data_IF_907986454270
#
_entry.id   IF_907986454270
#
_cell.length_a   1.000
_cell.length_b   1.000
_cell.length_c   1.000
_cell.angle_alpha   90.00
_cell.angle_beta   90.00
_cell.angle_gamma   90.00
#
_symmetry.space_group_name_H-M   'P 1'
#
loop_
_entity.id
_entity.type
_entity.pdbx_description
1 polymer ?
#
# COMPACT_ATOMS: atom_id res chain seq x y z
N UNK A 1 20.24 -15.84 -10.69
CA UNK A 1 18.86 -14.55 -10.21
C UNK A 1 19.48 -13.08 -10.32
N UNK A 2 18.39 -12.62 -11.41
CA UNK A 2 18.62 -10.98 -12.06
C UNK A 2 18.78 -10.59 -10.76
N UNK A 3 19.69 -9.28 -11.00
CA UNK A 3 19.34 -7.88 -9.94
C UNK A 3 18.07 -7.78 -9.63
N UNK A 4 17.23 -7.33 -10.80
CA UNK A 4 15.67 -7.19 -10.84
C UNK A 4 14.98 -8.27 -10.18
N UNK A 5 15.32 -9.21 -10.03
CA UNK A 5 14.43 -10.08 -9.22
C UNK A 5 14.41 -9.90 -7.67
N UNK A 6 15.46 -9.49 -7.15
CA UNK A 6 15.58 -9.53 -5.67
C UNK A 6 14.95 -7.57 -5.38
N UNK A 7 15.18 -7.14 -6.43
CA UNK A 7 14.58 -5.72 -6.45
C UNK A 7 12.75 -6.16 -6.42
N UNK A 8 12.30 -6.62 -7.64
CA UNK A 8 11.36 -6.83 -6.99
C UNK A 8 10.66 -7.02 -5.64
N UNK A 9 11.73 -8.13 -5.18
CA UNK A 9 11.05 -8.50 -3.55
C UNK A 9 11.33 -7.05 -2.68
N UNK A 10 11.82 -6.81 -2.60
CA UNK A 10 12.52 -5.19 -2.10
C UNK A 10 10.99 -4.38 -1.55
N UNK A 11 10.45 -4.33 -3.21
CA UNK A 11 9.19 -3.42 -3.53
C UNK A 11 8.09 -4.22 -2.81
N UNK A 12 8.25 -5.31 -3.02
CA UNK A 12 6.64 -6.45 -2.31
C UNK A 12 6.89 -6.29 -0.86
N UNK A 13 8.08 -6.22 -0.30
CA UNK A 13 8.18 -5.87 1.33
C UNK A 13 7.70 -4.87 2.02
N UNK A 14 7.97 -3.81 1.05
CA UNK A 14 7.80 -2.52 1.29
C UNK A 14 6.55 -2.23 1.15
N UNK A 15 5.83 -3.04 0.10
CA UNK A 15 4.25 -2.75 0.18
C UNK A 15 3.89 -2.97 1.64
N UNK A 16 3.90 -4.61 1.61
CA UNK A 16 3.41 -5.28 3.01
C UNK A 16 3.68 -5.07 4.22
N UNK A 17 4.65 -4.00 4.23
CA UNK A 17 5.41 -3.36 5.30
C UNK A 17 4.24 -2.51 6.18
N UNK A 18 4.41 -1.58 4.77
CA UNK A 18 3.31 -0.17 4.88
C UNK A 18 2.00 -0.76 4.79
N UNK A 19 1.58 -1.41 4.45
CA UNK A 19 0.02 -2.00 4.55
C UNK A 19 -0.56 -2.68 5.65
N UNK A 20 1.11 -3.28 6.48
CA UNK A 20 0.66 -3.71 7.71
C UNK A 20 0.53 -2.46 8.99
N UNK A 21 1.48 -1.75 9.10
CA UNK A 21 1.53 -0.25 9.72
C UNK A 21 0.59 0.59 9.27
N UNK A 22 -0.26 0.62 8.18
CA UNK A 22 -1.92 1.23 8.65
C UNK A 22 -2.78 0.55 9.15
N UNK A 23 -2.92 -0.61 8.81
CA UNK A 23 -3.83 -1.55 9.75
C UNK A 23 -3.46 -1.23 11.16
N UNK A 24 -2.03 -1.39 11.50
CA UNK A 24 -1.66 -0.93 13.05
C UNK A 24 -2.15 0.21 13.68
N UNK A 25 -2.02 1.09 12.81
CA UNK A 25 -2.16 2.46 13.38
C UNK A 25 -4.16 2.84 12.79
N UNK A 26 -4.75 2.32 12.20
CA UNK A 26 -5.74 2.33 12.41
C UNK A 26 -7.03 1.47 13.68
N UNK A 27 -6.60 0.35 14.00
CA UNK A 27 -6.67 -0.74 14.75
C UNK A 27 -7.38 -0.35 16.03
N UNK A 28 -8.47 -0.24 16.08
CA UNK A 28 -9.73 -0.11 17.11
C UNK A 28 -9.95 1.38 17.45
N UNK A 29 -9.68 2.09 16.29
CA UNK A 29 -10.33 3.50 15.49
C UNK A 29 -11.34 3.34 14.88
N UNK A 30 -12.38 4.79 15.19
CA UNK A 30 -13.42 4.98 14.61
C UNK A 30 -13.34 5.92 13.57
N UNK A 31 -14.15 5.83 12.81
CA UNK A 31 -13.28 7.43 11.66
C UNK A 31 -13.45 8.90 12.78
N UNK A 32 -14.29 9.00 13.45
CA UNK A 32 -14.00 10.54 14.48
C UNK A 32 -12.88 10.27 15.17
N UNK A 33 -12.89 9.52 15.41
CA UNK A 33 -10.96 8.90 16.65
C UNK A 33 -10.01 9.49 15.68
N UNK A 34 -10.03 8.96 14.73
CA UNK A 34 -8.79 8.73 13.48
C UNK A 34 -8.89 10.14 12.75
N UNK A 35 -9.75 11.09 12.37
CA UNK A 35 -10.14 12.37 12.11
C UNK A 35 -9.15 13.19 12.40
N UNK A 36 -9.65 13.21 13.87
CA UNK A 36 -9.20 14.15 14.60
C UNK A 36 -7.64 13.64 15.55
N UNK A 37 -6.94 12.28 15.43
CA UNK A 37 -5.80 11.61 15.69
C UNK A 37 -4.65 12.41 14.02
N UNK A 38 -4.28 13.31 14.31
CA UNK A 38 -3.54 14.02 13.20
C UNK A 38 -1.91 13.28 12.90
N UNK A 39 -1.69 12.88 14.06
CA UNK A 39 -0.47 11.62 14.14
C UNK A 39 -0.50 10.49 13.57
N UNK A 40 -1.76 9.84 13.32
CA UNK A 40 -2.31 8.72 13.05
C UNK A 40 -2.38 9.14 11.63
N UNK A 41 -3.48 10.08 10.97
CA UNK A 41 -3.83 10.37 9.95
C UNK A 41 -2.09 10.53 8.76
N UNK A 42 -1.16 11.34 9.47
CA UNK A 42 -0.04 11.65 8.72
C UNK A 42 0.70 10.23 8.21
N UNK A 43 1.12 9.80 9.58
CA UNK A 43 1.48 8.51 9.28
C UNK A 43 0.94 7.25 8.67
N UNK A 44 -0.34 7.52 8.55
CA UNK A 44 -1.21 6.68 7.42
C UNK A 44 -0.88 7.43 5.85
N UNK A 45 -1.08 8.62 5.71
CA UNK A 45 -1.00 9.33 4.56
C UNK A 45 1.01 8.68 4.02
N UNK A 46 1.99 8.84 5.33
CA UNK A 46 3.52 8.49 4.91
C UNK A 46 3.51 7.60 4.07
N UNK A 47 2.68 6.12 4.67
CA UNK A 47 2.73 4.82 4.82
C UNK A 47 2.03 4.89 3.05
N UNK A 48 0.74 5.55 2.59
CA UNK A 48 0.04 5.34 1.04
C UNK A 48 0.92 5.77 0.02
N UNK A 49 2.07 6.76 0.68
CA UNK A 49 2.74 7.45 -0.23
C UNK A 49 3.92 6.27 -0.65
N UNK A 50 4.37 5.81 0.27
CA UNK A 50 5.45 4.28 0.24
C UNK A 50 4.87 2.90 -0.42
N UNK A 51 3.35 3.11 -0.89
CA UNK A 51 2.86 2.08 -1.43
C UNK A 51 3.01 2.51 -2.64
N UNK A 52 2.55 3.19 -3.08
CA UNK A 52 2.48 4.07 -4.26
C UNK A 52 3.78 4.05 -4.89
N UNK A 53 4.80 4.41 -3.70
CA UNK A 53 5.80 4.52 -4.76
C UNK A 53 6.77 3.60 -5.48
N UNK A 54 6.65 2.25 -4.44
CA UNK A 54 6.99 1.40 -4.13
C UNK A 54 6.33 0.43 -5.58
N UNK A 55 4.95 0.53 -5.48
CA UNK A 55 4.24 -0.10 -6.80
C UNK A 55 4.38 0.32 -7.67
N UNK A 56 4.83 1.62 -8.12
CA UNK A 56 5.16 2.48 -9.49
C UNK A 56 6.41 1.31 -9.97
N UNK A 57 7.43 1.27 -9.13
CA UNK A 57 8.43 0.67 -9.67
C UNK A 57 8.69 -1.12 -9.75
N UNK A 58 7.45 -1.12 -9.56
CA UNK A 58 7.43 -2.90 -9.81
C UNK A 58 7.35 -3.14 -11.34
N UNK A 59 7.68 -4.26 -11.82
CA UNK A 59 7.99 -4.52 -13.58
C UNK A 59 6.47 -4.68 -14.25
N UNK A 60 5.81 -4.16 -14.97
CA UNK A 60 4.73 -4.63 -15.85
C UNK A 60 4.75 -6.07 -15.83
N UNK A 61 5.57 -6.90 -15.76
CA UNK A 61 5.61 -8.55 -15.86
C UNK A 61 5.16 -8.77 -15.03
N UNK A 62 5.31 -8.48 -13.41
CA UNK A 62 4.74 -8.83 -12.10
C UNK A 62 3.12 -8.02 -12.18
N UNK A 63 2.91 -6.76 -12.57
CA UNK A 63 1.46 -6.47 -12.44
C UNK A 63 0.41 -7.77 -13.22
N UNK A 64 0.89 -8.01 -14.57
CA UNK A 64 0.43 -8.71 -15.75
C UNK A 64 -0.31 -9.89 -15.10
N UNK A 65 1.08 -10.52 -14.20
CA UNK A 65 1.20 -11.97 -13.85
C UNK A 65 -0.02 -12.20 -12.64
N UNK A 66 -0.02 -11.10 -11.80
CA UNK A 66 -1.16 -11.04 -10.74
C UNK A 66 -2.44 -9.76 -11.08
N UNK A 67 -2.92 -10.32 -12.34
CA UNK A 67 -3.96 -9.27 -12.59
C UNK A 67 -5.18 -9.09 -11.47
N UNK A 68 -5.70 -9.66 -10.32
CA UNK A 68 -6.60 -9.64 -9.71
C UNK A 68 -6.05 -8.59 -8.30
N UNK A 69 -5.04 -8.25 -8.22
CA UNK A 69 -4.29 -6.90 -7.80
C UNK A 69 -4.22 -5.84 -8.09
N UNK A 70 -5.19 -4.44 -7.28
CA UNK A 70 -5.48 -2.89 -8.18
C UNK A 70 -4.14 -2.90 -8.14
N UNK A 71 -3.40 -2.54 -8.96
CA UNK A 71 -1.72 -2.39 -8.47
C UNK A 71 -2.11 -0.79 -9.51
N UNK A 72 -2.84 -0.29 -10.22
CA UNK A 72 -3.09 0.99 -10.80
C UNK A 72 -3.48 1.82 -9.51
N UNK A 73 -4.96 1.51 -8.82
CA UNK A 73 -5.35 1.70 -7.58
C UNK A 73 -4.32 2.14 -6.32
N UNK A 74 -3.52 1.26 -6.52
CA UNK A 74 -2.36 1.11 -5.49
C UNK A 74 -1.23 2.58 -5.86
N UNK A 75 -0.96 2.39 -7.23
CA UNK A 75 -0.24 3.17 -7.02
C UNK A 75 -0.68 4.97 -7.16
N UNK A 76 -2.30 5.28 -7.63
CA UNK A 76 -2.59 6.57 -7.62
C UNK A 76 -2.90 7.18 -6.12
N UNK A 77 -2.94 5.50 -5.04
CA UNK A 77 -2.33 6.75 -4.03
C UNK A 77 -1.60 8.00 -3.38
N UNK A 78 -0.89 7.89 -3.98
CA UNK A 78 0.05 8.56 -3.85
C UNK A 78 -0.08 10.00 -4.73
N UNK A 79 -0.59 9.53 -5.66
CA UNK A 79 -1.46 11.19 -6.89
C UNK A 79 -2.61 11.80 -6.19
N UNK A 80 -3.64 10.80 -5.37
CA UNK A 80 -4.55 11.35 -4.57
C UNK A 80 -4.50 12.36 -3.17
N UNK A 81 -3.26 12.03 -2.75
CA UNK A 81 -2.48 12.59 -1.64
C UNK A 81 -1.71 13.73 -1.94
N UNK A 82 -0.93 13.66 -2.65
CA UNK A 82 0.09 14.63 -3.40
C UNK A 82 -0.77 16.08 -4.23
N UNK A 83 -2.11 15.91 -4.69
CA UNK A 83 -2.94 16.43 -5.48
C UNK A 83 -4.27 17.39 -4.62
N UNK A 84 -4.30 17.33 -3.43
CA UNK A 84 -4.91 17.90 -2.56
C UNK A 84 -4.67 19.43 -1.63
N UNK A 85 -4.76 20.18 -2.51
CA UNK A 85 -4.57 21.70 -1.98
C UNK A 85 -4.87 22.39 -0.92
N UNK A 86 -6.31 21.73 -0.83
CA UNK A 86 -6.86 22.45 0.04
C UNK A 86 -7.31 21.46 1.67
N UNK A 87 -6.60 20.33 1.52
CA UNK A 87 -6.57 19.51 2.59
C UNK A 87 -6.72 18.22 2.11
N UNK A 88 -6.54 17.18 3.15
CA UNK A 88 -6.57 15.74 3.09
C UNK A 88 -8.46 15.29 2.97
N UNK A 89 -8.70 14.49 2.09
CA UNK A 89 -10.22 13.88 2.22
C UNK A 89 -9.78 12.67 3.48
N UNK A 90 -10.20 12.67 4.87
CA UNK A 90 -10.14 12.08 5.54
C UNK A 90 -11.31 10.89 5.47
N UNK A 91 -12.03 10.58 4.67
CA UNK A 91 -12.82 9.98 4.31
C UNK A 91 -12.54 9.07 3.88
N UNK A 92 -12.28 9.41 2.16
CA UNK A 92 -11.57 8.44 1.39
C UNK A 92 -10.31 7.74 2.14
N UNK A 93 -9.41 8.38 2.78
CA UNK A 93 -8.13 7.57 3.45
C UNK A 93 -8.71 6.36 4.30
N UNK A 94 -9.48 7.18 5.21
CA UNK A 94 -10.26 6.11 6.38
C UNK A 94 -10.90 4.92 5.62
N UNK A 95 -11.68 5.02 4.74
CA UNK A 95 -11.98 4.16 3.27
C UNK A 95 -11.26 2.86 3.08
N UNK A 96 -10.44 3.58 2.35
CA UNK A 96 -8.81 2.36 2.12
C UNK A 96 -8.64 1.93 2.45
N UNK A 97 -7.98 2.39 3.97
CA UNK A 97 -7.23 1.96 4.83
C UNK A 97 -8.09 0.73 5.82
N UNK A 98 -9.71 0.59 6.30
CA UNK A 98 -10.31 0.25 6.76
C UNK A 98 -11.20 -0.88 5.91
N UNK A 99 -11.31 -0.63 4.87
CA UNK A 99 -12.24 -1.69 3.51
C UNK A 99 -11.83 -2.31 2.92
N UNK A 100 -10.62 -1.66 1.68
CA UNK A 100 -9.80 -2.09 0.43
C UNK A 100 -8.63 -2.42 1.22
N UNK A 101 -7.98 -1.80 2.07
CA UNK A 101 -6.39 -2.25 2.27
C UNK A 101 -5.98 -4.11 3.13
N UNK A 102 -7.02 -4.32 3.81
CA UNK A 102 -6.74 -5.45 4.61
C UNK A 102 -7.01 -6.40 3.29
N UNK A 103 -7.86 -6.06 2.32
CA UNK A 103 -7.84 -7.65 1.55
C UNK A 103 -6.36 -7.86 0.51
N UNK A 104 -6.54 -6.10 0.26
CA UNK A 104 -5.22 -5.84 -0.78
C UNK A 104 -3.93 -6.57 -0.16
N UNK A 105 -3.59 -6.68 0.89
CA UNK A 105 -2.80 -6.72 2.01
C UNK A 105 -2.72 -8.39 1.82
N UNK A 106 -4.25 -9.31 1.93
CA UNK A 106 -3.64 -10.71 2.09
C UNK A 106 -3.42 -10.99 0.54
N UNK A 107 -3.62 -10.33 -0.53
CA UNK A 107 -3.54 -10.48 -2.26
C UNK A 107 -1.88 -10.55 -1.93
N UNK A 108 -1.59 -9.24 -2.20
CA UNK A 108 -0.08 -9.26 -1.81
C UNK A 108 0.83 -10.11 -0.92
N UNK A 109 0.62 -10.28 0.15
CA UNK A 109 1.55 -11.26 0.41
C UNK A 109 1.88 -12.16 -0.29
N UNK A 110 0.77 -13.09 -0.51
CA UNK A 110 0.45 -14.04 -1.29
C UNK A 110 1.24 -13.73 -2.68
N UNK A 111 1.21 -13.04 -2.99
CA UNK A 111 2.40 -12.70 -3.95
C UNK A 111 4.01 -12.65 -3.71
N UNK A 112 4.08 -12.06 -2.88
CA UNK A 112 5.30 -11.54 -1.83
C UNK A 112 6.26 -13.30 -1.79
N UNK A 113 5.51 -14.17 -1.27
CA UNK A 113 5.43 -15.63 -0.95
C UNK A 113 5.88 -15.98 -2.37
N UNK A 114 5.09 -16.01 -2.93
CA UNK A 114 5.22 -16.73 -4.36
C UNK A 114 6.25 -16.57 -4.73
N UNK A 115 7.18 -14.91 -4.98
CA UNK A 115 8.27 -14.45 -5.95
C UNK A 115 9.24 -15.52 -4.93
N UNK A 116 9.17 -15.06 -3.63
CA UNK A 116 10.40 -15.52 -2.88
C UNK A 116 10.49 -16.77 -3.39
N UNK A 117 9.88 -17.81 -3.10
CA UNK A 117 10.19 -19.31 -3.55
C UNK A 117 11.06 -19.27 -4.97
N UNK A 118 10.52 -18.61 -5.61
CA UNK A 118 11.19 -18.44 -7.59
C UNK A 118 12.41 -17.90 -7.27
N UNK A 119 13.08 -17.43 -5.77
CA UNK A 119 14.62 -17.12 -5.70
C UNK A 119 14.97 -18.45 -5.14
N UNK A 120 15.07 -19.32 -4.84
CA UNK A 120 15.30 -20.63 -4.11
C UNK A 120 15.78 -21.36 -4.83
#
# INVERSE_FOLDING_TARGET
MKPSDRNIILYLEDIVLSMERVQEYVAGLNFQQFKWDYKTVDAVIRNFEIIGEATKHLPKEIKEKYPMIPWEEMYLLRNRISHEYFGVDYEIIWNIASNHLPENYKDVLVVLKEERQKLK
#
